data_IF_584570789707
#
_entry.id   IF_584570789707
#
_cell.length_a   1.000
_cell.length_b   1.000
_cell.length_c   1.000
_cell.angle_alpha   90.00
_cell.angle_beta   90.00
_cell.angle_gamma   90.00
#
_symmetry.space_group_name_H-M   'P 1'
#
loop_
_entity.id
_entity.type
_entity.pdbx_description
1 polymer ?
#
# COMPACT_ATOMS: atom_id res chain seq x y z
N UNK A 1 2.89 3.46 22.31
CA UNK A 1 3.43 4.03 21.24
C UNK A 1 2.41 5.78 20.20
N UNK A 2 2.39 6.89 19.78
CA UNK A 2 1.70 7.54 19.22
C UNK A 2 2.21 7.65 17.41
N UNK A 3 1.66 7.08 16.97
CA UNK A 3 2.06 7.65 15.44
C UNK A 3 1.67 8.94 15.14
N UNK A 4 2.33 9.72 14.76
CA UNK A 4 2.64 10.51 13.68
C UNK A 4 2.40 10.98 12.59
N UNK A 5 1.85 11.84 11.84
CA UNK A 5 1.66 12.01 10.49
C UNK A 5 2.82 11.69 9.50
N UNK A 6 3.80 12.48 10.04
CA UNK A 6 5.17 12.03 9.32
C UNK A 6 6.33 10.70 9.74
N UNK A 7 6.00 10.08 10.53
CA UNK A 7 6.25 8.66 10.86
C UNK A 7 7.03 7.88 10.17
N UNK A 8 7.77 7.45 9.47
CA UNK A 8 8.70 6.43 8.54
C UNK A 8 9.26 5.29 9.42
N UNK A 9 8.57 4.05 10.13
CA UNK A 9 8.46 3.16 10.84
C UNK A 9 8.60 1.78 10.20
N UNK A 10 10.21 1.24 9.87
CA UNK A 10 10.47 -0.38 9.55
C UNK A 10 10.07 -1.30 10.99
N UNK A 11 9.86 -1.89 10.50
CA UNK A 11 9.17 -3.36 11.52
C UNK A 11 9.73 -4.71 11.56
N UNK A 12 10.97 -4.90 11.87
CA UNK A 12 11.92 -6.22 11.68
C UNK A 12 11.70 -7.15 13.12
N UNK A 13 11.77 -8.36 12.29
CA UNK A 13 11.67 -9.47 13.34
C UNK A 13 11.41 -10.60 12.83
N UNK A 14 11.89 -12.00 13.28
CA UNK A 14 11.57 -13.43 13.08
C UNK A 14 10.17 -13.70 12.21
N UNK A 15 9.97 -14.76 11.37
CA UNK A 15 8.53 -15.03 10.97
C UNK A 15 8.29 -15.75 12.73
N UNK A 16 7.05 -15.34 12.52
CA UNK A 16 5.24 -15.81 14.08
C UNK A 16 5.74 -14.93 14.63
N UNK A 17 6.65 -13.70 14.63
CA UNK A 17 7.00 -12.75 16.57
C UNK A 17 5.50 -11.76 16.34
N UNK A 18 4.45 -11.71 14.91
CA UNK A 18 3.36 -10.88 15.41
C UNK A 18 3.47 -10.03 15.06
N UNK A 19 4.05 -9.67 13.62
CA UNK A 19 4.10 -8.18 12.79
C UNK A 19 3.11 -8.13 12.12
N UNK A 20 2.55 -9.35 11.82
CA UNK A 20 1.37 -9.15 10.71
C UNK A 20 -0.04 -8.96 11.49
N UNK A 21 0.19 -9.43 12.75
CA UNK A 21 -0.92 -9.13 14.18
C UNK A 21 -0.76 -7.80 14.33
N UNK A 22 0.46 -7.22 14.46
CA UNK A 22 0.63 -6.16 15.48
C UNK A 22 -0.11 -5.10 13.86
N UNK A 23 0.26 -5.03 12.37
CA UNK A 23 -0.20 -4.42 11.53
C UNK A 23 -2.29 -4.41 11.51
N UNK A 24 -2.66 -5.68 11.69
CA UNK A 24 -4.34 -6.01 11.67
C UNK A 24 -4.68 -4.98 13.30
N UNK A 25 -3.87 -4.93 14.42
CA UNK A 25 -4.61 -4.00 15.56
C UNK A 25 -3.96 -2.82 15.30
N UNK A 26 -3.32 -2.12 14.46
CA UNK A 26 -3.14 -1.03 14.02
C UNK A 26 -4.13 -0.52 12.90
N UNK A 27 -4.38 -1.56 11.99
CA UNK A 27 -5.32 -1.12 10.69
C UNK A 27 -6.68 -1.55 11.53
N UNK A 28 -7.12 -1.63 12.77
CA UNK A 28 -8.37 -1.78 13.65
C UNK A 28 -8.86 -3.34 12.95
N UNK A 29 -8.69 -4.44 12.54
CA UNK A 29 -8.74 -5.47 12.02
C UNK A 29 -9.06 -6.38 13.46
N UNK A 30 -8.22 -6.34 14.17
CA UNK A 30 -7.96 -7.02 15.61
C UNK A 30 -7.75 -6.25 16.69
N UNK A 31 -8.52 -6.61 17.84
CA UNK A 31 -8.46 -5.97 18.61
C UNK A 31 -7.50 -6.30 20.23
N UNK A 32 -6.61 -5.62 20.50
CA UNK A 32 -4.99 -6.13 21.31
C UNK A 32 -5.97 -6.64 22.61
N UNK A 33 -5.19 -7.99 22.98
CA UNK A 33 -5.86 -8.61 24.63
C UNK A 33 -5.87 -7.05 25.69
N UNK A 34 -4.71 -6.78 25.58
CA UNK A 34 -4.75 -5.38 26.27
C UNK A 34 -4.20 -4.06 25.95
N UNK A 35 -4.80 -2.71 26.64
CA UNK A 35 -4.51 -1.92 26.06
C UNK A 35 -5.85 -1.65 25.36
N UNK A 36 -5.52 -0.20 24.19
CA UNK A 36 -5.98 0.31 23.38
C UNK A 36 -5.50 0.79 22.15
N UNK A 37 -6.60 0.86 21.13
CA UNK A 37 -5.37 1.58 19.77
C UNK A 37 -6.87 2.48 19.73
N UNK A 38 -6.33 3.68 19.48
CA UNK A 38 -7.09 4.95 19.14
C UNK A 38 -6.63 5.74 18.26
N UNK A 39 -7.84 6.05 17.17
CA UNK A 39 -7.83 6.78 16.26
C UNK A 39 -7.91 8.31 16.00
N UNK A 40 -7.59 9.18 15.83
CA UNK A 40 -7.99 10.36 15.42
C UNK A 40 -8.88 10.23 14.18
N UNK A 41 -9.92 11.31 14.66
CA UNK A 41 -11.24 11.50 13.39
C UNK A 41 -11.14 11.67 12.04
N UNK A 42 -10.04 11.93 11.34
CA UNK A 42 -9.06 12.08 10.47
C UNK A 42 -8.50 10.93 9.32
N UNK A 43 -8.19 10.15 10.37
CA UNK A 43 -7.20 9.21 9.90
C UNK A 43 -8.05 8.14 8.67
N UNK A 44 -7.45 8.00 8.04
CA UNK A 44 -7.87 7.24 6.54
C UNK A 44 -6.23 6.23 6.85
N UNK A 45 -6.57 4.63 6.68
CA UNK A 45 -5.80 3.33 6.78
C UNK A 45 -5.97 2.85 5.56
N UNK A 46 -4.71 2.97 4.74
CA UNK A 46 -4.32 1.77 3.45
C UNK A 46 -4.13 0.48 4.10
N UNK A 47 -3.67 -0.45 3.95
CA UNK A 47 -3.58 -1.71 4.64
C UNK A 47 -2.51 -2.94 3.28
N UNK A 48 -1.85 -2.61 2.33
CA UNK A 48 -1.62 -3.55 1.89
C UNK A 48 -1.16 -5.00 2.29
N UNK A 49 -1.91 -5.99 2.30
CA UNK A 49 -1.56 -7.36 3.41
C UNK A 49 -0.87 -8.19 2.40
N UNK A 50 0.07 -9.39 3.22
CA UNK A 50 0.33 -10.18 2.75
C UNK A 50 -0.09 -11.08 1.71
N UNK A 51 -1.35 -11.28 2.47
CA UNK A 51 -2.66 -12.33 1.52
C UNK A 51 -3.02 -11.38 0.08
N UNK A 52 -3.55 -10.12 0.53
CA UNK A 52 -4.35 -9.17 -0.39
C UNK A 52 -5.72 -9.59 -0.83
N UNK A 53 -6.22 -9.31 -1.70
CA UNK A 53 -7.02 -9.13 -1.35
C UNK A 53 -8.20 -9.88 -2.88
N UNK A 54 -8.75 -10.19 -3.00
CA UNK A 54 -9.61 -11.40 -4.05
C UNK A 54 -9.89 -10.10 -4.95
N UNK A 55 -9.57 -9.93 -6.38
CA UNK A 55 -10.28 -8.56 -7.19
C UNK A 55 -11.28 -9.28 -8.33
N UNK A 56 -12.06 -8.90 -8.64
CA UNK A 56 -13.20 -9.50 -9.69
C UNK A 56 -12.48 -9.81 -10.92
N UNK A 57 -12.21 -11.12 -11.52
CA UNK A 57 -11.85 -11.48 -12.91
C UNK A 57 -11.96 -10.94 -14.02
N UNK A 58 -13.55 -10.53 -14.22
CA UNK A 58 -14.09 -9.88 -15.20
C UNK A 58 -14.28 -8.32 -14.88
N UNK A 59 -13.55 -7.77 -13.86
CA UNK A 59 -13.75 -6.39 -13.85
C UNK A 59 -12.80 -6.31 -14.65
N UNK A 60 -12.29 -4.40 -15.52
CA UNK A 60 -11.37 -4.43 -15.90
C UNK A 60 -10.38 -3.73 -14.68
N UNK A 61 -8.88 -3.41 -14.69
CA UNK A 61 -7.98 -2.38 -14.28
C UNK A 61 -8.50 -1.12 -13.96
N UNK A 62 -9.19 -0.72 -15.26
CA UNK A 62 -9.39 0.95 -14.92
C UNK A 62 -10.63 1.03 -14.11
N UNK A 63 -11.52 0.26 -14.67
CA UNK A 63 -12.95 0.35 -14.22
C UNK A 63 -12.48 -0.13 -12.33
N UNK A 64 -12.06 -0.52 -11.88
CA UNK A 64 -11.41 -1.15 -10.49
C UNK A 64 -10.87 0.23 -9.96
N UNK A 65 -10.04 0.51 -10.62
CA UNK A 65 -8.87 2.05 -10.22
C UNK A 65 -10.19 3.36 -10.16
N UNK A 66 -10.71 3.21 -11.18
CA UNK A 66 -11.95 4.49 -11.40
C UNK A 66 -12.95 4.51 -10.34
N UNK A 67 -13.62 3.26 -9.96
CA UNK A 67 -14.46 3.04 -8.64
C UNK A 67 -13.82 3.75 -7.38
N UNK A 68 -12.76 3.38 -7.19
CA UNK A 68 -11.93 4.18 -6.21
C UNK A 68 -11.63 5.56 -5.80
N UNK A 69 -10.98 6.36 -6.92
CA UNK A 69 -11.27 7.49 -7.51
C UNK A 69 -10.38 7.42 -8.89
N UNK A 70 -11.15 8.80 -9.35
CA UNK A 70 -10.54 9.31 -10.32
C UNK A 70 -9.52 10.02 -10.47
N UNK A 71 -9.12 10.43 -9.39
CA UNK A 71 -7.57 11.47 -9.71
C UNK A 71 -7.39 11.38 -7.80
N UNK A 72 -6.10 11.46 -7.71
CA UNK A 72 -5.07 11.40 -6.13
C UNK A 72 -4.38 12.99 -6.32
N UNK A 73 -4.04 13.45 -5.01
CA UNK A 73 -4.04 14.37 -4.68
C UNK A 73 -2.07 14.21 -4.12
N UNK A 74 -1.17 14.67 -4.64
CA UNK A 74 0.01 14.50 -4.68
C UNK A 74 0.49 15.75 -4.17
N UNK A 75 1.94 15.96 -3.46
CA UNK A 75 3.28 16.97 -3.60
C UNK A 75 2.89 17.76 -4.61
N UNK A 76 3.08 17.16 -6.02
CA UNK A 76 2.96 17.61 -7.31
C UNK A 76 1.77 17.70 -8.23
N UNK A 77 0.84 18.16 -7.03
CA UNK A 77 -1.20 18.37 -7.19
C UNK A 77 -1.16 17.25 -8.04
N UNK A 78 -2.46 17.32 -8.93
CA UNK A 78 -3.43 16.28 -8.84
C UNK A 78 -3.05 15.44 -9.84
N UNK A 79 -3.15 14.55 -9.95
CA UNK A 79 -2.71 13.10 -10.85
C UNK A 79 -4.10 12.29 -10.87
N UNK A 80 -4.24 12.01 -12.22
CA UNK A 80 -5.46 11.67 -12.61
C UNK A 80 -5.43 9.83 -12.36
N UNK A 81 -6.45 9.02 -12.23
CA UNK A 81 -6.30 7.54 -12.27
C UNK A 81 -5.32 6.95 -13.36
N UNK A 82 -5.77 7.77 -14.59
CA UNK A 82 -5.09 7.42 -15.78
C UNK A 82 -3.73 7.56 -15.80
N UNK A 83 -3.19 8.26 -15.15
CA UNK A 83 -1.94 8.82 -15.24
C UNK A 83 -1.23 7.96 -14.12
N UNK A 84 -1.66 7.86 -12.79
CA UNK A 84 -1.11 6.84 -11.71
C UNK A 84 -0.75 5.50 -12.37
N UNK A 85 -2.04 5.03 -12.98
CA UNK A 85 -2.18 3.23 -13.93
C UNK A 85 -1.01 3.18 -14.50
N UNK A 86 -0.43 4.26 -15.08
CA UNK A 86 1.03 4.59 -16.30
C UNK A 86 1.63 4.43 -15.70
N UNK A 87 1.87 5.23 -14.49
CA UNK A 87 2.92 5.25 -13.59
C UNK A 87 3.05 3.65 -12.81
N UNK A 88 2.24 3.44 -12.23
CA UNK A 88 2.25 1.71 -12.05
C UNK A 88 2.43 0.87 -13.18
N UNK A 89 2.52 1.20 -14.33
CA UNK A 89 3.11 0.10 -15.58
C UNK A 89 1.85 -0.64 -15.96
N UNK A 90 0.84 -0.37 -15.71
CA UNK A 90 -1.02 -0.47 -16.36
C UNK A 90 -1.03 0.47 -17.40
N UNK A 91 -0.02 0.51 -18.66
CA UNK A 91 -0.79 0.71 -20.04
C UNK A 91 -2.31 0.06 -20.72
N UNK A 92 -2.50 1.02 -22.22
CA UNK A 92 -3.82 1.16 -21.92
C UNK A 92 -4.29 -0.18 -22.19
N UNK A 93 -3.67 -1.04 -22.80
CA UNK A 93 -3.82 -2.43 -23.17
C UNK A 93 -4.07 -3.31 -22.06
N UNK A 94 -3.68 -3.28 -21.02
CA UNK A 94 -3.40 -3.69 -19.38
C UNK A 94 -4.49 -3.21 -18.37
N UNK A 95 -5.03 -2.02 -19.18
CA UNK A 95 -6.22 -0.89 -18.60
C UNK A 95 -7.51 -1.49 -19.06
N UNK A 96 -7.49 -1.78 -20.20
CA UNK A 96 -8.89 -2.69 -20.69
C UNK A 96 -8.70 -3.93 -20.81
N UNK A 97 -8.11 -4.47 -20.62
CA UNK A 97 -7.90 -6.07 -20.51
C UNK A 97 -8.57 -7.04 -19.40
N UNK A 98 -9.35 -8.00 -19.15
CA UNK A 98 -9.94 -8.63 -17.70
C UNK A 98 -8.69 -8.62 -17.18
N UNK A 99 -9.04 -8.36 -15.45
CA UNK A 99 -8.70 -8.64 -14.50
C UNK A 99 -7.74 -10.05 -14.48
N UNK A 100 -8.93 -10.99 -14.41
CA UNK A 100 -8.39 -12.52 -14.97
C UNK A 100 -7.29 -13.12 -15.56
N UNK A 101 -6.98 -12.44 -16.90
CA UNK A 101 -5.86 -12.50 -17.75
C UNK A 101 -4.22 -11.70 -17.33
N UNK A 102 -4.42 -10.90 -16.03
CA UNK A 102 -3.44 -10.44 -15.25
C UNK A 102 -2.58 -11.66 -14.82
N UNK A 103 -1.18 -11.19 -14.84
CA UNK A 103 -0.07 -12.38 -14.04
C UNK A 103 -0.43 -11.95 -12.42
N UNK A 104 -0.08 -12.81 -11.63
CA UNK A 104 -0.36 -12.62 -10.13
C UNK A 104 0.45 -10.99 -9.14
N UNK A 105 2.13 -11.07 -9.94
CA UNK A 105 2.38 -9.61 -9.80
C UNK A 105 1.72 -8.64 -10.23
N UNK A 106 0.91 -8.60 -11.66
CA UNK A 106 0.36 -7.49 -12.08
C UNK A 106 -0.62 -7.41 -11.06
N UNK A 107 -1.80 -8.17 -10.76
CA UNK A 107 -2.97 -8.56 -9.69
C UNK A 107 -2.09 -7.81 -8.18
N UNK A 108 -1.28 -8.10 -8.12
CA UNK A 108 -0.78 -7.81 -6.68
C UNK A 108 -0.21 -5.94 -6.68
N UNK A 109 0.37 -6.00 -8.16
CA UNK A 109 0.40 -4.40 -7.99
C UNK A 109 -0.87 -3.66 -8.68
N UNK A 110 -1.96 -3.79 -9.21
CA UNK A 110 -3.26 -3.32 -9.00
C UNK A 110 -4.06 -3.44 -7.91
N UNK A 111 -3.98 -4.27 -7.00
CA UNK A 111 -3.81 -4.19 -5.51
C UNK A 111 -3.18 -2.85 -4.79
N UNK A 112 -2.14 -2.79 -4.99
CA UNK A 112 -1.18 -1.31 -4.21
C UNK A 112 -2.54 -0.51 -4.76
N UNK A 113 -2.27 -0.61 -6.40
CA UNK A 113 -2.48 0.70 -6.75
C UNK A 113 -4.15 1.18 -6.08
N UNK A 114 -5.11 0.34 -5.87
CA UNK A 114 -6.37 0.49 -5.57
C UNK A 114 -6.03 0.92 -3.60
N UNK A 115 -5.08 1.01 -3.18
CA UNK A 115 -4.88 1.10 -2.02
C UNK A 115 -4.22 2.56 -1.75
N UNK A 116 -3.58 3.03 -2.94
CA UNK A 116 -2.83 4.11 -3.28
C UNK A 116 -3.71 5.41 -3.77
N UNK A 117 -4.38 4.70 -4.39
CA UNK A 117 -5.62 5.71 -4.81
C UNK A 117 -6.93 5.78 -3.92
N UNK A 118 -6.97 5.75 -3.02
CA UNK A 118 -7.75 5.58 -2.26
C UNK A 118 -7.58 6.78 -0.98
N UNK A 119 -6.58 7.19 -1.17
CA UNK A 119 -5.94 8.17 -0.60
C UNK A 119 -5.63 8.41 0.87
N UNK A 120 -5.15 7.08 1.36
CA UNK A 120 -4.82 6.73 2.77
C UNK A 120 -3.99 7.84 3.16
N UNK A 121 -3.99 8.00 4.87
CA UNK A 121 -2.92 9.36 5.45
C UNK A 121 -2.30 8.17 6.24
N UNK A 122 -2.58 7.12 6.71
CA UNK A 122 -1.46 6.25 7.21
C UNK A 122 -1.19 4.84 6.35
N UNK A 123 -0.19 4.54 6.00
CA UNK A 123 0.13 3.57 5.03
C UNK A 123 0.35 2.39 5.85
N UNK A 124 0.53 1.01 5.62
CA UNK A 124 0.34 0.12 6.32
C UNK A 124 0.55 -1.11 4.97
N UNK A 125 2.06 -1.40 5.45
CA UNK A 125 2.81 -2.46 4.19
C UNK A 125 3.48 -3.74 5.12
N UNK A 126 2.65 -5.20 4.72
CA UNK A 126 3.32 -6.45 5.49
C UNK A 126 3.81 -6.95 4.09
N UNK A 127 5.14 -7.08 4.21
CA UNK A 127 6.00 -7.88 3.09
C UNK A 127 6.11 -7.15 1.65
N UNK A 128 6.18 -5.80 1.35
CA UNK A 128 5.53 -5.80 -0.44
C UNK A 128 7.05 -6.24 -1.03
N UNK A 129 7.96 -6.44 -0.37
CA UNK A 129 9.00 -6.54 -0.80
C UNK A 129 9.03 -8.10 -1.61
N UNK A 130 8.52 -9.10 -0.99
CA UNK A 130 7.95 -10.19 -1.11
C UNK A 130 7.59 -10.94 -2.39
N UNK A 131 6.51 -9.96 -2.78
CA UNK A 131 5.41 -10.01 -3.61
C UNK A 131 5.29 -8.98 -5.10
N UNK A 132 6.22 -7.73 -5.34
CA UNK A 132 6.26 -6.99 -5.84
C UNK A 132 7.56 -7.26 -6.80
N UNK A 133 7.50 -6.84 -7.98
CA UNK A 133 8.61 -6.81 -8.75
C UNK A 133 9.75 -5.85 -8.45
N UNK A 134 10.92 -5.60 -9.13
CA UNK A 134 12.11 -4.72 -8.83
C UNK A 134 11.54 -3.45 -9.41
N UNK A 135 11.08 -3.20 -10.24
CA UNK A 135 10.44 -2.54 -11.01
C UNK A 135 9.37 -1.42 -9.97
N UNK A 136 8.49 -2.12 -10.04
CA UNK A 136 7.51 -2.15 -9.07
C UNK A 136 7.45 -1.18 -7.70
N UNK A 137 8.69 -1.98 -7.01
CA UNK A 137 9.21 -1.58 -5.81
C UNK A 137 10.15 -0.55 -6.10
N UNK A 138 10.82 0.28 -6.93
CA UNK A 138 11.39 1.09 -7.24
C UNK A 138 10.43 2.75 -7.12
N UNK A 139 9.40 2.15 -8.15
CA UNK A 139 7.88 3.43 -7.81
C UNK A 139 7.45 3.20 -6.79
N UNK A 140 7.39 2.47 -6.20
CA UNK A 140 6.60 2.58 -4.92
C UNK A 140 7.79 3.35 -3.64
N UNK A 141 9.03 2.76 -3.88
CA UNK A 141 9.82 3.84 -3.22
C UNK A 141 9.84 5.23 -3.66
N UNK A 142 9.66 5.41 -4.85
CA UNK A 142 9.61 6.97 -5.41
C UNK A 142 8.08 7.49 -5.14
N UNK A 143 6.93 6.91 -4.80
CA UNK A 143 6.46 7.16 -4.19
C UNK A 143 6.11 7.55 -3.00
N UNK A 144 6.58 6.68 -2.09
CA UNK A 144 6.43 6.97 -0.69
C UNK A 144 7.61 8.00 -0.39
N UNK A 145 8.81 7.65 -1.17
CA UNK A 145 9.02 9.53 -0.80
C UNK A 145 8.47 10.64 -0.61
N UNK A 146 7.45 11.08 -1.59
CA UNK A 146 6.42 11.48 -1.16
C UNK A 146 5.33 11.64 -0.96
N UNK A 147 5.04 11.00 -0.39
CA UNK A 147 3.59 10.33 0.55
C UNK A 147 3.73 11.49 1.79
N UNK A 148 2.53 11.92 2.11
CA UNK A 148 2.30 13.27 2.78
C UNK A 148 1.65 12.63 4.05
N UNK A 149 1.98 11.35 4.55
CA UNK A 149 1.23 10.91 5.38
C UNK A 149 2.47 9.44 6.32
N UNK A 150 1.77 9.09 7.48
CA UNK A 150 2.41 8.04 8.08
C UNK A 150 2.71 6.83 7.11
N UNK A 151 4.11 6.07 7.30
CA UNK A 151 4.39 4.61 6.90
C UNK A 151 4.60 3.71 8.03
N UNK A 152 4.22 2.64 7.86
CA UNK A 152 4.39 1.69 8.98
C UNK A 152 4.66 0.62 8.04
N UNK A 153 6.00 -0.23 7.49
CA UNK A 153 6.60 -1.08 6.94
C UNK A 153 6.78 -2.40 7.59
N UNK A 154 6.41 -3.24 7.32
CA UNK A 154 6.90 -4.59 7.65
C UNK A 154 8.01 -4.86 6.65
N UNK A 155 9.18 -5.36 6.70
CA UNK A 155 10.18 -5.74 5.83
C UNK A 155 11.31 -6.91 6.36
N UNK A 156 11.89 -7.98 5.88
CA UNK A 156 13.38 -8.66 5.93
C UNK A 156 14.44 -7.87 5.11
N UNK A 157 13.82 -7.09 3.78
CA UNK A 157 14.84 -6.34 3.02
C UNK A 157 15.28 -5.04 3.84
N UNK A 158 16.28 -5.02 4.36
CA UNK A 158 16.72 -4.08 4.84
C UNK A 158 16.94 -2.90 4.08
N UNK A 159 17.67 -3.03 2.65
CA UNK A 159 17.74 -1.74 1.34
C UNK A 159 16.02 -1.50 1.49
N UNK A 160 15.52 -1.80 1.10
CA UNK A 160 14.02 -1.13 1.36
C UNK A 160 13.95 -0.07 2.71
N UNK A 161 14.39 -0.71 4.21
CA UNK A 161 13.86 -0.31 5.05
C UNK A 161 14.62 1.18 4.81
N UNK A 162 15.95 0.64 4.88
CA UNK A 162 16.69 2.15 5.12
C UNK A 162 16.57 3.01 3.65
N UNK A 163 15.58 3.10 2.81
CA UNK A 163 14.95 4.11 1.74
C UNK A 163 13.88 4.80 2.70
N UNK A 164 12.99 3.95 3.68
CA UNK A 164 11.87 4.30 3.93
C UNK A 164 11.86 5.08 4.65
N UNK A 165 12.51 3.85 5.77
CA UNK A 165 11.82 3.96 7.35
C UNK A 165 13.37 5.52 8.07
N UNK A 166 12.34 5.87 8.84
CA UNK A 166 13.53 6.92 9.44
C UNK A 166 13.78 6.08 11.28
N UNK A 167 12.73 5.23 11.48
CA UNK A 167 13.41 4.60 12.44
C UNK A 167 12.57 2.80 12.79
N UNK A 168 13.12 2.25 13.39
CA UNK A 168 13.29 0.69 13.31
C UNK A 168 12.82 0.10 14.41
#
# INVERSE_FOLDING_TARGET
>A
YTLLRDDRVGIIGRNGAGKSTLLNMIAGELKPDSGTVDFGGTVRIGYFTQEGRELDPAQRPYDYIHEVASEVHTKEGRISATQMMERFLFPSDLQFSAIGRLSGGERRRLYLLGILMSAPNILLLDEPTNDLDVETLTILEDYLTEFPGAVVTVSHDRYFLDKIATSI
#
